data_IF_938233899233
#
_entry.id   IF_938233899233
#
_cell.length_a   1.000
_cell.length_b   1.000
_cell.length_c   1.000
_cell.angle_alpha   90.00
_cell.angle_beta   90.00
_cell.angle_gamma   90.00
#
_symmetry.space_group_name_H-M   'P 1'
#
loop_
_entity.id
_entity.type
_entity.pdbx_description
1 polymer ?
#
# COMPACT_ATOMS: atom_id res chain seq x y z
N UNK A 1 29.14 1.79 14.72
CA UNK A 1 27.62 2.27 14.53
C UNK A 1 26.74 3.75 13.32
N UNK A 2 26.88 3.28 12.02
CA UNK A 2 26.81 4.19 11.03
C UNK A 2 25.19 5.15 11.17
N UNK A 3 25.46 6.16 11.31
CA UNK A 3 23.84 7.22 11.47
C UNK A 3 23.71 6.63 9.93
N UNK A 4 22.13 6.83 10.15
CA UNK A 4 21.37 7.49 8.74
C UNK A 4 19.88 7.74 9.22
N UNK A 5 19.96 9.32 9.25
CA UNK A 5 19.31 10.32 8.90
C UNK A 5 17.77 10.08 9.15
N UNK A 6 17.21 10.64 9.90
CA UNK A 6 15.76 11.18 10.03
C UNK A 6 15.07 11.10 8.59
N UNK A 7 14.02 9.78 8.45
CA UNK A 7 13.43 9.92 6.63
C UNK A 7 11.93 10.10 7.59
N UNK A 8 11.44 11.22 8.45
CA UNK A 8 10.22 11.72 8.36
C UNK A 8 9.64 13.25 9.53
N UNK A 9 9.79 13.70 7.78
CA UNK A 9 8.68 14.81 8.93
C UNK A 9 8.04 15.09 7.33
N UNK A 10 6.79 15.17 7.51
CA UNK A 10 5.82 16.10 7.29
C UNK A 10 4.15 15.73 7.98
N UNK A 11 3.90 16.17 8.91
CA UNK A 11 2.62 16.46 9.00
C UNK A 11 1.97 14.98 9.93
N UNK A 12 2.14 15.15 11.44
CA UNK A 12 1.39 14.45 12.40
C UNK A 12 0.83 13.08 11.68
N UNK A 13 1.24 11.93 11.37
CA UNK A 13 0.15 10.80 11.34
C UNK A 13 -0.10 10.21 12.53
N UNK A 14 -1.28 10.46 13.05
CA UNK A 14 -2.35 10.44 13.61
C UNK A 14 -2.21 8.50 13.62
N UNK A 15 -1.93 7.76 14.80
CA UNK A 15 -1.75 6.59 14.77
C UNK A 15 -2.83 5.50 14.51
N UNK A 16 -4.11 6.47 14.20
CA UNK A 16 -5.28 5.79 14.23
C UNK A 16 -5.72 6.18 13.11
N UNK A 17 -5.49 6.52 12.06
CA UNK A 17 -5.82 6.48 10.52
C UNK A 17 -5.26 5.10 9.77
N UNK A 18 -6.54 4.19 9.61
CA UNK A 18 -6.83 3.55 8.83
C UNK A 18 -7.02 4.14 7.62
N UNK A 19 -6.06 4.24 6.49
CA UNK A 19 -6.10 5.58 5.51
C UNK A 19 -6.79 4.15 4.75
N UNK A 20 -8.15 4.42 3.93
CA UNK A 20 -8.89 3.76 3.40
C UNK A 20 -8.25 3.47 2.09
N UNK A 21 -7.58 4.35 1.21
CA UNK A 21 -7.24 4.01 0.22
C UNK A 21 -5.41 4.83 0.09
N UNK A 22 -4.52 3.42 0.10
CA UNK A 22 -2.91 4.09 -0.44
C UNK A 22 -3.05 4.23 -1.88
N UNK A 23 -1.65 5.12 -1.65
CA UNK A 23 -1.34 5.74 -2.89
C UNK A 23 -0.10 4.11 -3.26
N UNK A 24 -0.08 3.68 -4.62
CA UNK A 24 0.83 2.49 -4.99
C UNK A 24 2.34 2.77 -4.36
N UNK A 25 2.45 3.90 -3.96
CA UNK A 25 4.63 3.89 -2.79
C UNK A 25 3.47 3.39 -1.76
N UNK A 26 2.56 3.98 -0.79
CA UNK A 26 2.30 3.41 0.39
C UNK A 26 2.19 1.93 0.25
N UNK A 27 1.37 1.58 -0.30
CA UNK A 27 0.80 0.18 -0.44
C UNK A 27 2.19 -0.84 -1.01
N UNK A 28 3.06 -0.16 -1.58
CA UNK A 28 4.11 -0.80 -1.85
C UNK A 28 5.39 -0.92 -0.54
N UNK A 29 5.31 -0.17 -0.18
CA UNK A 29 6.18 -0.18 1.60
C UNK A 29 5.44 -0.83 1.89
N UNK A 30 4.27 -0.94 2.32
CA UNK A 30 3.41 -1.92 3.25
C UNK A 30 3.27 -3.44 3.06
N UNK A 31 3.77 -3.54 1.89
CA UNK A 31 3.84 -5.00 1.40
C UNK A 31 5.74 -5.61 1.16
N UNK A 32 6.58 -4.64 1.56
CA UNK A 32 7.65 -4.72 1.85
C UNK A 32 7.82 -5.16 0.15
N UNK A 33 7.61 -4.71 -0.94
CA UNK A 33 7.92 -4.48 -2.82
C UNK A 33 8.06 -3.36 -3.30
N UNK A 34 8.76 -3.00 -4.56
CA UNK A 34 8.87 -2.15 -5.19
C UNK A 34 7.58 -1.93 -5.66
N UNK A 35 7.04 -0.64 -6.43
CA UNK A 35 6.20 -0.22 -7.17
C UNK A 35 5.84 -0.51 -8.28
N UNK A 36 7.13 -0.83 -8.93
CA UNK A 36 7.55 -1.23 -10.15
C UNK A 36 6.83 -2.92 -10.16
N UNK A 37 7.02 -3.42 -8.95
CA UNK A 37 6.42 -4.96 -8.56
C UNK A 37 5.08 -4.26 -8.58
N UNK A 38 4.60 -4.18 -7.88
CA UNK A 38 2.96 -4.16 -7.39
C UNK A 38 2.11 -3.39 -8.69
N UNK A 39 2.93 -2.73 -9.67
CA UNK A 39 2.00 -2.46 -11.03
C UNK A 39 2.47 -3.27 -11.93
N UNK A 40 3.26 -3.96 -12.20
CA UNK A 40 3.46 -5.45 -12.66
C UNK A 40 2.33 -6.35 -12.48
N UNK A 41 1.97 -6.63 -11.00
CA UNK A 41 0.71 -7.30 -10.32
C UNK A 41 -0.37 -6.87 -10.48
N UNK A 42 -0.85 -5.59 -10.86
CA UNK A 42 -1.93 -5.25 -11.51
C UNK A 42 -2.50 -5.32 -12.91
N UNK A 43 -1.42 -5.26 -14.09
CA UNK A 43 -1.15 -5.56 -15.03
C UNK A 43 -1.54 -7.14 -15.46
N UNK A 44 -0.79 -8.13 -14.66
CA UNK A 44 -1.10 -9.63 -14.76
C UNK A 44 -2.79 -9.94 -13.64
N UNK A 45 -3.56 -8.97 -13.68
CA UNK A 45 -4.62 -9.61 -12.35
C UNK A 45 -4.00 -10.04 -11.01
N UNK A 46 -2.78 -9.78 -10.75
CA UNK A 46 -2.38 -10.45 -9.29
C UNK A 46 -2.82 -9.63 -7.91
N UNK A 47 -2.79 -8.80 -8.25
CA UNK A 47 -3.39 -7.79 -7.26
C UNK A 47 -3.78 -6.34 -7.90
N UNK A 48 -5.35 -6.11 -8.05
CA UNK A 48 -5.73 -5.52 -9.11
C UNK A 48 -6.10 -4.33 -8.28
N UNK A 49 -5.53 -3.05 -9.01
CA UNK A 49 -5.01 -1.64 -8.15
C UNK A 49 -6.62 -1.33 -8.51
N UNK A 50 -7.48 -0.45 -7.37
CA UNK A 50 -8.79 0.36 -7.82
C UNK A 50 -8.74 1.69 -8.77
N UNK A 51 -9.07 1.89 -9.11
CA UNK A 51 -9.61 3.11 -9.87
C UNK A 51 -9.82 4.81 -9.83
N UNK A 52 -9.38 5.59 -9.85
CA UNK A 52 -10.61 6.96 -9.17
C UNK A 52 -11.18 7.22 -10.59
N UNK A 53 -12.21 7.80 -10.73
CA UNK A 53 -12.47 8.46 -11.97
C UNK A 53 -11.58 8.80 -13.23
N UNK A 54 -10.64 9.24 -12.80
CA UNK A 54 -9.77 9.92 -13.52
C UNK A 54 -7.95 8.76 -13.98
N UNK A 55 -8.88 7.67 -13.27
CA UNK A 55 -7.97 6.47 -13.76
C UNK A 55 -6.36 6.29 -12.51
N UNK A 56 -6.43 7.07 -11.47
CA UNK A 56 -5.12 7.09 -10.65
C UNK A 56 -5.48 5.87 -9.96
N UNK A 57 -4.49 5.05 -9.94
CA UNK A 57 -4.57 3.54 -8.79
C UNK A 57 -4.29 3.67 -7.55
N UNK A 58 -5.48 3.18 -6.62
CA UNK A 58 -5.28 3.00 -5.46
C UNK A 58 -5.42 2.01 -4.85
N UNK A 59 -5.54 1.59 -3.60
CA UNK A 59 -5.36 -0.06 -3.02
C UNK A 59 -5.96 0.30 -1.26
N UNK A 60 -6.56 -0.69 -1.07
CA UNK A 60 -7.69 -0.71 0.10
C UNK A 60 -6.51 -1.69 1.34
N UNK A 61 -6.80 -1.32 2.88
CA UNK A 61 -6.31 -2.15 3.34
C UNK A 61 -6.90 -3.84 3.04
N UNK A 62 -8.21 -4.22 3.27
CA UNK A 62 -8.79 -4.76 2.61
C UNK A 62 -7.99 -5.93 1.70
N UNK A 63 -7.60 -5.16 0.93
CA UNK A 63 -6.52 -5.89 -0.46
C UNK A 63 -5.48 -6.50 0.43
N UNK A 64 -5.31 -5.54 1.39
CA UNK A 64 -3.61 -5.99 1.85
C UNK A 64 -3.93 -7.39 2.77
N UNK A 65 -5.01 -7.47 3.13
CA UNK A 65 -5.73 -8.59 4.51
C UNK A 65 -5.85 -9.65 3.56
N UNK A 66 -6.17 -9.98 2.60
CA UNK A 66 -6.87 -10.74 1.18
C UNK A 66 -5.66 -10.74 0.62
N UNK A 67 -4.59 -10.48 0.75
CA UNK A 67 -3.48 -10.87 -0.67
C UNK A 67 -2.60 -11.18 0.83
N UNK A 68 -2.50 -11.39 1.97
CA UNK A 68 -1.67 -11.87 3.24
C UNK A 68 -2.59 -12.88 3.68
N UNK A 69 -3.65 -13.61 3.29
CA UNK A 69 -4.16 -14.82 3.35
C UNK A 69 -4.65 -14.04 5.32
N UNK A 70 -5.35 -12.69 5.46
CA UNK A 70 -5.00 -12.52 6.99
C UNK A 70 -7.13 -12.48 7.52
N UNK A 71 -7.38 -12.01 6.39
CA UNK A 71 -8.81 -11.95 6.38
C UNK A 71 -9.99 -13.26 6.57
N UNK A 72 -9.08 -14.28 6.87
CA UNK A 72 -9.89 -15.44 7.23
C UNK A 72 -9.34 -16.53 8.30
N UNK A 73 -9.35 -15.33 9.33
CA UNK A 73 -9.73 -15.80 10.47
C UNK A 73 -11.13 -15.68 10.95
N UNK A 74 -12.03 -17.30 10.86
CA UNK A 74 -13.15 -17.51 11.66
C UNK A 74 -13.33 -17.17 12.91
#
# INVERSE_FOLDING_TARGET
MFENVNMYPRGEINMNKHITNYKPKDFAELLGVSVKTLQRWDREDILKAKRTPTDRRYYTYDQYLEFKGISNIT
#
